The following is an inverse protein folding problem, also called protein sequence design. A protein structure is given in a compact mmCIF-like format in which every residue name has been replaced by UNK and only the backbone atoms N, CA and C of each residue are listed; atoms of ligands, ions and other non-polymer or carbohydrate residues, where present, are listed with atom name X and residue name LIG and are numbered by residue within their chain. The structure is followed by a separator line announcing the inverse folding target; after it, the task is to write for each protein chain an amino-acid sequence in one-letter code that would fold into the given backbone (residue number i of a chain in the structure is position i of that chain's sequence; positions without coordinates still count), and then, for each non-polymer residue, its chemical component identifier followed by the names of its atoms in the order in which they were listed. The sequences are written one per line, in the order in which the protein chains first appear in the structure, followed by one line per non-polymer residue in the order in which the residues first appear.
data_IF_738994784074
#
_entry.id   IF_738994784074
#
_cell.length_a   1.000
_cell.length_b   1.000
_cell.length_c   1.000
_cell.angle_alpha   90.00
_cell.angle_beta   90.00
_cell.angle_gamma   90.00
#
_symmetry.space_group_name_H-M   'P 1'
#
loop_
_entity.id
_entity.type
_entity.pdbx_description
1 polymer ?
#
# COMPACT_ATOMS: atom_id res chain seq x y z
N UNK A 1 -3.67 -22.91 12.12
CA UNK A 1 -3.28 -23.38 10.76
C UNK A 1 -1.91 -24.59 11.01
N UNK A 2 -0.60 -24.07 11.85
CA UNK A 2 0.32 -24.88 11.80
C UNK A 2 -0.20 -25.77 13.45
N UNK A 3 -0.84 -24.74 13.89
CA UNK A 3 -1.18 -25.45 15.49
C UNK A 3 -2.00 -26.28 15.45
N UNK A 4 -2.97 -26.51 13.97
CA UNK A 4 -3.78 -27.51 13.50
C UNK A 4 -3.66 -28.22 12.97
N UNK A 5 -2.13 -28.46 12.94
CA UNK A 5 -1.45 -29.74 11.58
C UNK A 5 -2.11 -29.78 10.17
N UNK A 6 -2.76 -28.38 9.72
CA UNK A 6 -3.12 -28.01 8.42
C UNK A 6 -1.97 -28.46 7.40
N UNK A 7 -2.43 -28.91 6.49
CA UNK A 7 -1.63 -29.42 4.77
C UNK A 7 -0.70 -27.77 4.44
N UNK A 8 1.11 -28.28 4.20
CA UNK A 8 1.67 -27.30 4.07
C UNK A 8 0.96 -26.42 2.60
N UNK A 9 0.32 -27.23 1.50
CA UNK A 9 -0.32 -26.31 -0.11
C UNK A 9 -1.38 -25.49 0.66
N UNK A 10 -2.00 -26.13 1.55
CA UNK A 10 -3.36 -25.03 2.33
C UNK A 10 -2.22 -23.97 3.08
N UNK A 11 -1.51 -23.89 3.77
CA UNK A 11 -1.02 -22.77 4.56
C UNK A 11 -0.56 -21.96 3.69
N UNK A 12 0.13 -22.38 2.32
CA UNK A 12 1.08 -21.59 1.27
C UNK A 12 -0.40 -20.96 0.62
N UNK A 13 -0.92 -21.35 -0.06
CA UNK A 13 -2.33 -20.88 -0.33
C UNK A 13 -3.18 -19.66 0.85
N UNK A 14 -3.32 -19.61 1.53
CA UNK A 14 -3.67 -18.68 2.87
C UNK A 14 -2.64 -17.50 2.77
N UNK A 15 -1.06 -17.57 2.99
CA UNK A 15 -0.23 -16.74 2.84
C UNK A 15 -0.71 -16.00 1.41
N UNK A 16 -0.38 -16.70 0.50
CA UNK A 16 -0.64 -15.90 -1.00
C UNK A 16 -2.35 -15.09 -1.10
N UNK A 17 -3.26 -15.68 -0.22
CA UNK A 17 -4.57 -14.84 -0.26
C UNK A 17 -4.26 -13.66 0.73
N UNK A 18 -3.62 -14.12 1.82
CA UNK A 18 -3.56 -12.67 2.53
C UNK A 18 -2.42 -11.71 2.05
N UNK A 19 -1.13 -11.94 1.68
CA UNK A 19 -0.35 -11.06 1.05
C UNK A 19 -1.30 -10.43 -0.45
N UNK A 20 -2.38 -11.18 -0.94
CA UNK A 20 -3.19 -10.78 -2.09
C UNK A 20 -3.40 -9.47 -1.30
N UNK A 21 -4.45 -9.63 -0.62
CA UNK A 21 -5.29 -8.82 0.64
C UNK A 21 -4.96 -7.42 0.85
N UNK A 22 -3.22 -7.60 1.26
CA UNK A 22 -2.93 -6.53 1.96
C UNK A 22 -2.48 -5.57 0.84
N UNK A 23 -1.96 -6.36 -0.78
CA UNK A 23 -1.59 -5.37 -1.54
C UNK A 23 -2.43 -4.64 -1.78
N UNK A 24 -3.96 -5.06 -2.45
CA UNK A 24 -5.02 -5.14 -2.44
C UNK A 24 -5.27 -3.11 -1.53
N UNK A 25 -5.15 -3.46 -0.06
CA UNK A 25 -5.56 -2.86 0.92
C UNK A 25 -4.55 -1.50 0.77
N UNK A 26 -3.06 -1.79 0.04
CA UNK A 26 -1.82 -1.03 0.02
C UNK A 26 -2.05 -0.21 -0.76
N UNK A 27 -2.94 -0.41 -2.12
CA UNK A 27 -2.96 0.32 -3.64
C UNK A 27 -4.55 1.17 -2.85
N UNK A 28 -5.61 1.08 -2.18
CA UNK A 28 -6.45 1.50 -2.00
C UNK A 28 -6.27 2.73 -0.41
N UNK A 29 -5.54 2.55 -0.06
CA UNK A 29 -4.80 3.86 1.29
C UNK A 29 -3.82 4.50 0.20
N UNK A 30 -3.33 4.04 -0.75
CA UNK A 30 -2.63 5.07 -2.28
C UNK A 30 -3.23 6.23 -2.45
N UNK A 31 -4.07 5.74 -3.10
CA UNK A 31 -5.89 6.17 -3.70
C UNK A 31 -6.08 7.12 -2.77
N UNK A 32 -6.50 6.90 -1.61
CA UNK A 32 -6.73 7.86 -0.44
C UNK A 32 -5.77 9.08 -0.37
N UNK A 33 -4.46 8.71 0.03
CA UNK A 33 -2.87 9.57 0.35
C UNK A 33 -3.07 10.41 -1.10
N UNK A 34 -3.16 10.30 -2.02
CA UNK A 34 -3.55 10.90 -3.50
C UNK A 34 -4.42 11.94 -3.26
N UNK A 35 -5.58 11.60 -3.01
CA UNK A 35 -6.77 12.63 -2.96
C UNK A 35 -6.73 13.17 -1.67
N UNK A 36 -6.63 13.14 -0.53
CA UNK A 36 -6.59 13.85 0.67
C UNK A 36 -5.00 14.51 0.31
N UNK A 37 -4.02 14.05 1.32
CA UNK A 37 -3.00 14.64 1.54
C UNK A 37 -2.39 15.46 0.35
N UNK A 38 -2.63 15.05 -0.75
CA UNK A 38 -1.47 15.71 -2.33
C UNK A 38 -2.28 16.89 -2.80
N UNK A 39 -3.36 16.28 -2.72
CA UNK A 39 -4.55 17.45 -3.35
C UNK A 39 -4.52 18.25 -2.78
N UNK A 40 -4.86 18.12 -1.01
CA UNK A 40 -4.78 19.60 -0.25
C UNK A 40 -3.79 20.17 -0.01
N UNK A 41 -2.33 19.98 -0.43
CA UNK A 41 -1.10 20.26 -0.34
C UNK A 41 -0.92 21.05 -1.87
N UNK A 42 -1.62 20.63 -3.02
CA UNK A 42 -1.32 21.51 -4.31
C UNK A 42 -3.09 22.50 -4.63
N UNK A 43 -4.20 22.33 -3.58
CA UNK A 43 -5.07 23.26 -3.66
C UNK A 43 -5.07 24.62 -2.49
N UNK A 44 -3.96 24.32 -1.31
CA UNK A 44 -3.09 24.97 -0.84
C UNK A 44 -2.10 26.15 -1.05
N UNK A 45 -1.47 25.34 -2.35
CA UNK A 45 -0.35 25.87 -2.98
C UNK A 45 1.01 25.81 -1.72
N UNK A 46 0.69 25.10 -1.56
CA UNK A 46 1.80 24.38 -0.31
C UNK A 46 3.11 24.07 -1.17
N UNK A 47 3.94 23.77 -1.76
CA UNK A 47 4.56 23.34 -3.08
C UNK A 47 6.21 22.67 -2.40
N UNK A 48 6.61 23.07 -1.20
CA UNK A 48 7.26 21.94 -0.48
C UNK A 48 6.65 20.83 0.04
N UNK A 49 5.72 20.99 0.48
CA UNK A 49 5.00 19.85 1.14
C UNK A 49 4.22 18.80 -0.07
N UNK A 50 3.61 19.31 -0.84
CA UNK A 50 3.23 18.59 -1.86
C UNK A 50 4.55 17.58 -2.63
N UNK A 51 5.53 18.85 -3.22
CA UNK A 51 7.04 17.59 -3.70
C UNK A 51 7.60 16.49 -2.47
N UNK A 52 7.40 16.74 -1.16
CA UNK A 52 7.74 15.89 -0.04
C UNK A 52 6.59 14.97 -0.12
N UNK A 53 5.53 15.04 -0.33
CA UNK A 53 4.57 14.16 -0.32
C UNK A 53 4.70 13.12 -1.89
N UNK A 54 4.70 13.54 -2.30
CA UNK A 54 5.01 13.01 -4.02
C UNK A 54 6.18 11.88 -4.19
N UNK A 55 6.74 12.63 -3.32
CA UNK A 55 8.30 11.73 -3.33
C UNK A 55 8.27 10.03 -2.36
N UNK A 56 7.16 10.36 -1.21
CA UNK A 56 6.99 9.51 -0.46
C UNK A 56 5.80 8.29 -1.63
N UNK A 57 5.36 8.99 -2.16
CA UNK A 57 4.33 8.09 -3.00
C UNK A 57 5.29 7.55 -4.18
N UNK A 58 5.86 7.82 -4.27
CA UNK A 58 6.93 7.22 -5.52
C UNK A 58 7.69 6.33 -5.09
N UNK A 59 8.31 6.48 -3.91
CA UNK A 59 9.02 5.62 -2.96
C UNK A 59 8.46 4.65 -2.16
N UNK A 60 7.36 4.50 -1.81
CA UNK A 60 6.49 3.20 -1.93
C UNK A 60 6.02 2.85 -2.81
N UNK A 61 5.48 2.92 -4.04
CA UNK A 61 5.05 2.53 -5.23
C UNK A 61 6.42 1.70 -5.95
N UNK A 62 7.65 2.08 -5.29
CA UNK A 62 9.05 1.19 -6.23
C UNK A 62 8.94 0.10 -5.14
N UNK A 63 8.53 0.23 -3.86
CA UNK A 63 8.32 -0.99 -3.08
C UNK A 63 7.50 -2.07 -3.51
N UNK A 64 6.28 -1.86 -3.77
CA UNK A 64 5.37 -2.42 -4.29
C UNK A 64 5.33 -3.17 -5.83
N UNK A 65 6.15 -2.31 -6.65
CA UNK A 65 6.32 -2.80 -7.84
C UNK A 65 7.62 -3.92 -8.03
N UNK A 66 8.33 -4.01 -6.99
CA UNK A 66 9.10 -5.07 -6.56
C UNK A 66 8.53 -6.18 -6.53
#
# INVERSE_FOLDING_TARGET
MIEDDRDCMDVLKQIAAASGALRSLGMVLMEDHLKGCVAEAIVNKETAKEDQLIHQVVDVFNKFSK
#
